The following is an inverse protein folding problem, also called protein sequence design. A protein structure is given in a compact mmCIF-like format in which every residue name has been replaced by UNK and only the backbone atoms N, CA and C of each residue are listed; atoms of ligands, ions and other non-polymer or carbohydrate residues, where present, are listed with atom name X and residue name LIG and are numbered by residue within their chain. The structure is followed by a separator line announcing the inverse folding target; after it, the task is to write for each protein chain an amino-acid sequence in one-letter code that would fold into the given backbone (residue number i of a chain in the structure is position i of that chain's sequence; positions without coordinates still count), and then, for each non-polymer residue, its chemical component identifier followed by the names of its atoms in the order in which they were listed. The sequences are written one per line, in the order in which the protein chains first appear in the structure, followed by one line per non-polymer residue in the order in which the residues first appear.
data_IF_940434344558
#
_entry.id   IF_940434344558
#
_cell.length_a   1.000
_cell.length_b   1.000
_cell.length_c   1.000
_cell.angle_alpha   90.00
_cell.angle_beta   90.00
_cell.angle_gamma   90.00
#
_symmetry.space_group_name_H-M   'P 1'
#
loop_
_entity.id
_entity.type
_entity.pdbx_description
1 polymer ?
#
# COMPACT_ATOMS: atom_id res chain seq x y z
N UNK A 1 -26.06 12.43 -5.21
CA UNK A 1 -26.21 12.47 -6.54
C UNK A 1 -24.98 13.31 -7.82
N UNK A 2 -24.17 14.22 -6.71
CA UNK A 2 -22.97 14.84 -7.62
C UNK A 2 -22.15 13.10 -7.98
N UNK A 3 -21.85 12.49 -7.14
CA UNK A 3 -21.06 11.27 -7.26
C UNK A 3 -21.09 10.12 -8.32
N UNK A 4 -22.25 10.27 -8.49
CA UNK A 4 -22.42 9.43 -9.27
C UNK A 4 -22.36 10.23 -11.23
N UNK A 5 -22.42 11.06 -10.89
CA UNK A 5 -22.03 12.17 -12.14
C UNK A 5 -20.87 11.80 -12.99
N UNK A 6 -20.00 12.21 -12.06
CA UNK A 6 -17.95 12.03 -12.02
C UNK A 6 -17.81 10.69 -12.71
N UNK A 7 -18.36 9.72 -12.36
CA UNK A 7 -17.95 8.60 -12.41
C UNK A 7 -18.26 7.76 -13.96
N UNK A 8 -19.32 8.36 -14.71
CA UNK A 8 -19.60 8.37 -16.42
C UNK A 8 -19.16 9.34 -16.76
N UNK A 9 -17.96 10.31 -16.51
CA UNK A 9 -17.60 11.03 -17.93
C UNK A 9 -16.30 10.43 -18.26
N UNK A 10 -15.55 9.81 -17.08
CA UNK A 10 -14.18 9.64 -17.85
C UNK A 10 -14.46 8.70 -18.44
N UNK A 11 -14.79 8.02 -19.32
CA UNK A 11 -15.45 7.04 -20.28
C UNK A 11 -14.66 7.64 -21.75
N UNK A 12 -15.12 8.77 -21.99
CA UNK A 12 -15.11 9.94 -23.16
C UNK A 12 -14.06 10.75 -23.19
N UNK A 13 -12.95 11.23 -22.02
CA UNK A 13 -11.92 11.68 -22.59
C UNK A 13 -10.52 10.96 -22.88
N UNK A 14 -10.32 11.43 -24.26
CA UNK A 14 -8.84 10.70 -25.12
C UNK A 14 -7.80 11.02 -24.16
N UNK A 15 -6.99 10.52 -24.33
CA UNK A 15 -5.75 10.74 -23.63
C UNK A 15 -4.42 11.82 -24.36
N UNK A 16 -3.99 12.33 -23.81
CA UNK A 16 -3.53 13.28 -24.95
C UNK A 16 -2.13 12.98 -25.91
N UNK A 17 -1.75 12.98 -26.76
CA UNK A 17 -0.73 12.26 -27.96
C UNK A 17 0.46 11.89 -27.03
N UNK A 18 0.65 10.44 -27.12
CA UNK A 18 1.93 10.30 -26.46
C UNK A 18 3.34 10.73 -26.85
N UNK A 19 3.78 11.56 -25.90
CA UNK A 19 5.09 11.95 -26.30
C UNK A 19 6.42 10.93 -26.41
N UNK A 20 6.62 10.60 -27.45
CA UNK A 20 7.21 10.02 -27.95
C UNK A 20 8.68 9.62 -26.88
N UNK A 21 8.95 8.50 -26.31
CA UNK A 21 10.15 8.60 -25.30
C UNK A 21 11.39 8.38 -26.50
N UNK A 22 12.32 9.38 -26.08
CA UNK A 22 13.73 9.24 -26.36
C UNK A 22 14.75 7.58 -25.62
N UNK A 23 14.76 6.95 -26.54
CA UNK A 23 15.75 5.73 -26.03
C UNK A 23 16.74 6.30 -25.59
N UNK A 24 17.58 6.62 -24.26
CA UNK A 24 18.91 7.11 -23.86
C UNK A 24 18.52 5.92 -22.62
N UNK A 25 20.03 5.00 -22.55
CA UNK A 25 20.30 4.80 -21.52
C UNK A 25 21.29 5.76 -20.61
N UNK A 26 20.80 6.19 -19.56
CA UNK A 26 21.79 6.80 -18.43
C UNK A 26 22.04 6.06 -17.67
N UNK A 27 23.35 6.09 -17.69
CA UNK A 27 24.49 5.82 -16.72
C UNK A 27 24.65 6.26 -15.25
N UNK A 28 24.12 5.92 -14.27
CA UNK A 28 23.88 6.39 -12.94
C UNK A 28 25.73 6.78 -12.46
N UNK A 29 25.86 8.22 -12.48
CA UNK A 29 27.15 8.65 -11.97
C UNK A 29 27.14 8.58 -10.36
N UNK A 30 27.80 8.22 -9.79
CA UNK A 30 27.93 8.19 -8.45
C UNK A 30 29.08 9.36 -7.83
N UNK A 31 28.49 10.50 -7.65
CA UNK A 31 29.21 11.87 -7.40
C UNK A 31 29.60 11.35 -5.52
N UNK A 32 30.68 10.77 -5.11
CA UNK A 32 30.91 11.13 -3.80
C UNK A 32 31.67 12.86 -3.36
N UNK A 33 30.93 12.95 -2.48
CA UNK A 33 31.31 13.74 -1.62
C UNK A 33 32.00 13.57 -0.50
N UNK A 34 33.39 14.17 -0.71
CA UNK A 34 34.26 13.87 0.51
C UNK A 34 34.21 15.12 1.36
N UNK A 35 34.23 14.69 2.63
CA UNK A 35 34.04 15.32 3.71
C UNK A 35 35.23 15.96 4.10
N UNK A 36 35.02 17.82 4.29
CA UNK A 36 36.06 18.15 4.92
C UNK A 36 35.79 18.91 6.41
N UNK A 37 36.22 18.23 7.26
CA UNK A 37 36.67 19.23 8.72
C UNK A 37 37.18 20.12 8.64
N UNK A 38 35.93 21.19 9.15
CA UNK A 38 36.37 22.34 9.96
C UNK A 38 35.55 22.24 11.12
N UNK A 39 36.87 22.85 12.02
CA UNK A 39 36.29 23.17 13.81
C UNK A 39 35.74 24.47 13.92
N UNK A 40 34.73 24.29 15.25
CA UNK A 40 35.35 25.26 16.11
C UNK A 40 33.64 26.80 15.98
N UNK A 41 33.11 26.85 17.05
CA UNK A 41 32.94 27.56 18.01
C UNK A 41 31.88 26.87 19.20
N UNK A 42 32.68 27.66 20.11
CA UNK A 42 31.40 27.28 21.59
C UNK A 42 30.15 28.38 21.82
N UNK A 43 28.87 28.66 21.94
CA UNK A 43 28.31 29.45 22.20
C UNK A 43 26.93 28.62 23.29
N UNK A 44 27.06 29.40 24.61
CA UNK A 44 26.30 28.99 25.57
C UNK A 44 24.86 29.69 25.59
N UNK A 45 23.57 29.31 25.54
CA UNK A 45 22.67 30.10 26.05
C UNK A 45 21.77 28.97 26.35
N UNK A 46 21.11 29.15 27.89
CA UNK A 46 20.46 29.53 28.65
C UNK A 46 18.95 28.47 29.14
N UNK A 47 19.11 27.96 29.97
CA UNK A 47 17.92 27.17 30.62
C UNK A 47 16.58 28.26 30.11
N UNK A 48 15.40 27.71 30.23
CA UNK A 48 14.05 28.03 30.63
C UNK A 48 13.17 26.56 30.76
N UNK A 49 12.35 26.28 31.71
CA UNK A 49 11.95 25.49 32.53
C UNK A 49 10.30 25.55 31.59
N UNK A 50 9.78 25.03 30.88
CA UNK A 50 8.24 24.90 31.01
C UNK A 50 7.49 23.81 30.15
N UNK A 51 7.13 23.39 31.61
CA UNK A 51 5.52 22.68 31.01
C UNK A 51 5.66 21.27 30.67
N UNK A 52 5.25 19.85 31.47
CA UNK A 52 4.86 18.68 31.25
C UNK A 52 3.81 18.34 31.31
N UNK A 53 3.54 18.06 29.66
CA UNK A 53 2.16 17.45 29.14
C UNK A 53 2.17 15.98 29.63
N UNK A 54 2.09 15.10 30.19
CA UNK A 54 1.94 14.05 30.53
C UNK A 54 1.02 13.30 29.30
N UNK A 55 1.15 13.19 28.49
CA UNK A 55 0.30 12.21 27.09
C UNK A 55 0.02 10.55 27.90
N UNK A 56 -0.87 10.54 28.34
CA UNK A 56 -1.16 9.11 28.62
C UNK A 56 -1.64 8.35 27.22
N UNK A 57 -0.22 7.14 27.53
CA UNK A 57 -0.18 6.46 26.24
C UNK A 57 -1.32 5.15 26.68
N UNK A 58 -2.50 4.86 26.03
CA UNK A 58 -2.97 3.84 26.09
C UNK A 58 -2.58 2.82 25.22
N UNK A 59 -2.42 1.82 26.48
CA UNK A 59 -1.90 0.18 26.15
C UNK A 59 -3.11 -0.14 25.34
N UNK A 60 -2.39 -0.96 24.12
CA UNK A 60 -2.82 -1.86 23.77
C UNK A 60 -2.71 -3.04 23.99
N UNK A 61 -3.73 -4.03 24.64
CA UNK A 61 -3.06 -5.37 24.90
C UNK A 61 -2.64 -6.28 24.20
N UNK A 62 -0.79 -7.01 24.72
CA UNK A 62 -0.50 -7.75 23.47
C UNK A 62 -1.00 -8.95 23.69
N UNK A 63 -2.07 -9.24 22.55
CA UNK A 63 -2.08 -10.65 22.67
C UNK A 63 -0.99 -11.97 22.61
N UNK A 64 -1.07 -13.04 23.10
CA UNK A 64 -0.32 -13.86 23.62
C UNK A 64 -0.02 -14.95 22.34
N UNK A 65 1.30 -14.60 21.84
CA UNK A 65 2.09 -15.45 20.72
C UNK A 65 1.34 -17.05 21.52
N UNK A 66 1.16 -17.82 21.23
CA UNK A 66 1.17 -19.22 21.39
C UNK A 66 1.88 -20.07 19.92
N UNK A 67 3.38 -20.22 19.58
CA UNK A 67 3.64 -20.96 18.31
C UNK A 67 4.70 -21.48 18.78
N UNK A 68 4.64 -23.12 19.03
CA UNK A 68 6.01 -23.74 19.39
C UNK A 68 6.20 -24.58 18.31
N UNK A 69 5.36 -24.67 17.43
CA UNK A 69 5.85 -25.93 16.83
C UNK A 69 6.05 -25.40 15.13
N UNK A 70 6.19 -24.21 15.41
CA UNK A 70 6.73 -23.57 13.34
C UNK A 70 7.76 -22.78 13.16
N UNK A 71 8.50 -22.92 14.35
CA UNK A 71 9.80 -22.58 14.51
C UNK A 71 11.37 -22.48 14.09
N UNK A 72 11.20 -24.50 13.83
CA UNK A 72 11.80 -25.47 13.66
C UNK A 72 11.67 -26.03 12.19
N UNK A 73 10.74 -25.89 11.54
CA UNK A 73 10.61 -26.14 9.88
C UNK A 73 11.96 -25.50 9.23
N UNK A 74 12.85 -26.09 8.47
CA UNK A 74 13.52 -25.99 7.08
C UNK A 74 13.10 -24.42 6.59
N UNK A 75 13.85 -23.74 6.86
CA UNK A 75 13.95 -22.45 5.60
C UNK A 75 14.61 -22.58 4.89
N UNK A 76 14.83 -21.33 3.61
CA UNK A 76 15.80 -21.43 2.68
C UNK A 76 16.21 -20.25 2.60
N UNK A 77 17.39 -19.80 2.64
CA UNK A 77 17.95 -18.05 2.98
C UNK A 77 17.49 -17.76 1.52
N UNK A 78 16.80 -16.40 1.51
CA UNK A 78 16.65 -15.75 0.18
C UNK A 78 17.51 -14.46 0.09
N UNK A 79 18.30 -14.30 0.97
CA UNK A 79 19.14 -13.15 0.89
C UNK A 79 20.40 -13.43 0.95
N UNK A 80 21.18 -14.67 0.78
CA UNK A 80 22.46 -15.26 0.58
C UNK A 80 23.05 -14.96 -0.76
N UNK A 81 22.41 -14.37 -1.49
CA UNK A 81 22.89 -14.52 -3.03
C UNK A 81 23.32 -12.88 -3.30
N UNK A 82 24.97 -12.71 -2.95
CA UNK A 82 25.38 -11.63 -3.25
C UNK A 82 25.88 -10.63 -4.69
N UNK A 83 25.04 -11.44 -5.15
CA UNK A 83 24.84 -11.03 -6.68
C UNK A 83 23.66 -10.09 -6.80
N UNK A 84 22.81 -10.08 -6.44
CA UNK A 84 21.25 -9.52 -6.25
C UNK A 84 21.57 -8.22 -5.51
N UNK A 85 22.45 -7.59 -6.00
CA UNK A 85 22.51 -6.17 -5.49
C UNK A 85 21.15 -5.50 -5.00
N UNK A 86 20.05 -5.39 -5.84
CA UNK A 86 19.02 -5.14 -5.28
C UNK A 86 18.16 -5.04 -4.38
N UNK A 87 18.41 -6.33 -4.05
CA UNK A 87 17.84 -7.52 -2.34
C UNK A 87 18.66 -6.61 -1.15
N UNK A 88 19.95 -6.17 -1.70
CA UNK A 88 20.77 -5.20 -0.25
C UNK A 88 21.00 -6.52 0.61
N UNK A 89 21.69 -7.57 0.43
CA UNK A 89 21.74 -8.91 0.81
C UNK A 89 22.34 -8.53 2.95
N UNK A 90 23.48 -7.58 2.61
CA UNK A 90 24.17 -7.58 4.16
C UNK A 90 23.05 -6.85 4.89
N UNK A 91 21.84 -5.68 4.38
CA UNK A 91 20.97 -5.23 4.80
C UNK A 91 19.59 -5.63 5.12
N UNK A 92 19.55 -6.67 4.43
CA UNK A 92 18.01 -6.96 4.45
C UNK A 92 17.36 -7.45 5.55
N UNK A 93 17.77 -7.95 6.46
CA UNK A 93 17.33 -8.45 8.10
C UNK A 93 16.82 -7.11 8.45
N UNK A 94 18.06 -5.83 9.11
CA UNK A 94 17.88 -4.67 9.29
C UNK A 94 17.00 -3.61 8.67
N UNK A 95 16.28 -4.17 7.14
CA UNK A 95 15.61 -3.29 6.81
C UNK A 95 13.94 -4.12 6.88
N UNK A 96 13.80 -4.93 6.70
CA UNK A 96 12.49 -5.73 7.15
C UNK A 96 12.70 -5.64 8.64
N UNK A 97 13.16 -5.41 9.47
CA UNK A 97 12.78 -5.29 10.80
C UNK A 97 12.42 -4.34 10.90
N UNK A 98 13.03 -3.11 10.97
CA UNK A 98 12.36 -1.54 10.89
C UNK A 98 11.43 -1.36 9.75
N UNK A 99 11.31 -2.11 8.52
CA UNK A 99 9.70 -2.22 8.05
C UNK A 99 8.82 -2.49 9.09
N UNK A 100 8.74 -3.48 9.68
CA UNK A 100 8.41 -4.17 10.83
C UNK A 100 7.58 -3.25 11.92
N UNK A 101 8.56 -2.75 12.12
CA UNK A 101 8.42 -1.49 13.59
C UNK A 101 7.73 -0.63 12.86
N UNK A 102 7.75 -0.16 11.94
CA UNK A 102 7.09 1.15 11.40
C UNK A 102 5.82 1.03 10.56
N UNK A 103 5.63 -0.01 10.83
CA UNK A 103 4.10 -0.61 9.63
C UNK A 103 3.23 -0.10 11.02
N UNK A 104 3.59 -0.64 12.35
CA UNK A 104 2.74 -0.46 13.38
C UNK A 104 2.82 0.80 13.44
N UNK A 105 3.67 2.19 14.05
CA UNK A 105 4.03 3.17 14.17
C UNK A 105 3.53 4.35 13.09
N UNK A 106 3.23 3.83 11.79
CA UNK A 106 2.49 4.83 11.07
C UNK A 106 1.95 4.17 10.41
N UNK A 107 1.03 3.80 10.88
CA UNK A 107 -0.31 3.24 10.71
C UNK A 107 -1.86 4.43 10.90
N UNK A 108 -2.45 3.86 9.79
CA UNK A 108 -4.31 5.04 9.79
C UNK A 108 -4.76 4.52 11.18
N UNK A 109 -5.44 5.37 12.04
CA UNK A 109 -6.07 5.13 12.71
C UNK A 109 -7.55 4.48 12.60
N UNK A 110 -7.56 3.14 12.75
CA UNK A 110 -8.26 2.14 11.90
C UNK A 110 -9.78 2.62 12.53
N UNK A 111 -10.31 3.37 13.65
CA UNK A 111 -11.59 3.95 13.64
C UNK A 111 -11.64 5.44 13.30
N UNK A 112 -10.79 5.69 12.29
CA UNK A 112 -10.79 7.47 12.09
C UNK A 112 -12.16 7.66 11.47
N UNK A 113 -13.27 6.76 11.12
CA UNK A 113 -14.31 7.41 10.27
C UNK A 113 -15.64 7.55 11.73
N UNK A 114 -15.50 6.33 12.49
CA UNK A 114 -16.20 6.97 13.88
C UNK A 114 -16.00 7.94 14.61
N UNK A 115 -14.41 8.20 14.91
CA UNK A 115 -14.16 9.06 15.93
C UNK A 115 -13.73 10.43 15.43
N UNK A 116 -13.30 10.30 13.82
CA UNK A 116 -12.83 11.45 13.33
C UNK A 116 -13.70 12.11 12.12
N UNK A 117 -13.83 11.53 11.51
CA UNK A 117 -14.83 11.99 10.46
C UNK A 117 -16.36 12.05 10.87
N UNK A 118 -17.23 13.40 10.15
CA UNK A 118 -18.59 13.45 10.69
C UNK A 118 -19.33 13.70 8.83
N UNK A 119 -18.63 13.84 8.15
CA UNK A 119 -19.71 14.23 6.59
C UNK A 119 -19.13 13.25 5.96
N UNK A 120 -17.66 12.10 5.93
CA UNK A 120 -17.08 11.48 5.21
C UNK A 120 -18.02 9.61 6.05
N UNK A 121 -17.69 9.05 4.80
CA UNK A 121 -18.24 7.25 5.37
C UNK A 121 -17.86 6.35 4.65
N UNK A 122 -17.29 5.41 5.28
CA UNK A 122 -16.35 4.01 4.62
C UNK A 122 -16.84 3.62 2.75
N UNK A 123 -18.31 4.00 2.65
CA UNK A 123 -18.69 3.60 1.04
C UNK A 123 -18.24 4.81 0.57
N UNK A 124 -17.99 6.30 0.75
CA UNK A 124 -17.54 7.35 0.10
C UNK A 124 -16.37 7.24 -0.19
N UNK A 125 -15.54 6.76 0.70
CA UNK A 125 -14.03 5.85 0.64
C UNK A 125 -13.86 5.51 -0.73
N UNK A 126 -14.54 4.25 -0.55
CA UNK A 126 -14.36 3.14 -1.58
C UNK A 126 -14.69 3.25 -2.74
N UNK A 127 -15.74 4.44 -2.60
CA UNK A 127 -15.66 4.49 -3.96
C UNK A 127 -14.48 5.48 -4.60
N UNK A 128 -14.14 6.52 -3.78
CA UNK A 128 -12.91 7.14 -4.28
C UNK A 128 -11.81 6.59 -4.82
N UNK A 129 -11.38 4.86 -4.04
CA UNK A 129 -10.41 4.17 -3.86
C UNK A 129 -10.52 3.71 -5.27
N UNK A 130 -11.67 3.47 -5.64
CA UNK A 130 -11.88 2.22 -6.79
C UNK A 130 -11.62 3.62 -8.15
N UNK A 131 -11.76 5.01 -7.97
CA UNK A 131 -11.72 6.02 -9.47
C UNK A 131 -10.26 6.20 -9.25
N UNK A 132 -9.07 6.35 -7.94
CA UNK A 132 -8.18 5.76 -8.07
C UNK A 132 -7.00 5.44 -8.88
N UNK A 133 -7.55 3.82 -8.53
CA UNK A 133 -7.43 2.93 -9.40
C UNK A 133 -7.20 3.24 -10.72
N UNK A 134 -8.72 3.98 -11.70
CA UNK A 134 -8.85 4.06 -12.94
C UNK A 134 -7.62 5.08 -12.98
N UNK A 135 -7.83 5.94 -12.42
CA UNK A 135 -6.48 7.37 -12.72
C UNK A 135 -5.18 6.74 -12.75
N UNK A 136 -4.77 5.90 -11.81
CA UNK A 136 -3.33 4.94 -11.88
C UNK A 136 -3.43 4.51 -13.32
N UNK A 137 -4.87 3.65 -13.08
CA UNK A 137 -3.96 2.89 -14.48
C UNK A 137 -3.87 4.27 -15.95
N UNK A 138 -4.61 5.02 -16.21
CA UNK A 138 -4.35 6.09 -16.86
C UNK A 138 -3.40 6.52 -17.19
N UNK A 139 -3.29 7.28 -15.97
CA UNK A 139 -1.55 7.76 -16.29
C UNK A 139 -0.59 6.56 -15.75
N UNK A 140 -0.52 5.23 -15.71
CA UNK A 140 0.04 4.19 -15.78
C UNK A 140 1.15 4.58 -14.80
N UNK A 141 0.56 4.54 -13.61
CA UNK A 141 1.64 4.67 -12.26
C UNK A 141 1.54 3.38 -11.99
N UNK A 142 2.83 3.04 -11.65
CA UNK A 142 3.24 2.08 -10.76
C UNK A 142 1.86 1.70 -9.20
N UNK A 143 1.80 0.12 -8.97
CA UNK A 143 0.92 0.01 -8.17
C UNK A 143 1.48 0.78 -7.01
N UNK A 144 2.86 1.01 -6.60
CA UNK A 144 3.11 1.42 -5.49
C UNK A 144 2.51 2.84 -4.98
N UNK A 145 2.77 3.76 -6.12
CA UNK A 145 1.94 4.91 -5.88
C UNK A 145 0.78 4.86 -5.50
N UNK A 146 0.03 3.97 -6.22
CA UNK A 146 -1.56 3.78 -5.62
C UNK A 146 -1.66 3.15 -4.09
N UNK A 147 -0.32 2.34 -3.75
CA UNK A 147 -0.92 2.08 -2.47
C UNK A 147 -0.39 3.36 -1.44
N UNK A 148 0.79 3.89 -2.18
CA UNK A 148 1.43 5.05 -0.99
C UNK A 148 0.04 5.97 -0.72
N UNK A 149 -0.48 6.38 -2.16
CA UNK A 149 -1.57 7.70 -2.39
C UNK A 149 -2.60 6.73 -1.05
N UNK A 150 -3.41 5.64 -0.98
CA UNK A 150 -4.36 5.55 -0.23
C UNK A 150 -3.47 5.61 1.34
N UNK A 151 -2.80 4.74 1.34
CA UNK A 151 -1.86 5.13 3.04
C UNK A 151 -1.99 6.81 3.39
N UNK A 152 -1.44 7.57 2.42
CA UNK A 152 -1.37 9.17 3.01
C UNK A 152 -2.87 9.87 3.01
N UNK A 153 -4.16 8.88 2.24
CA UNK A 153 -5.46 9.33 2.40
C UNK A 153 -5.87 9.02 3.48
N UNK A 154 -5.59 7.52 4.02
CA UNK A 154 -6.08 6.99 5.58
C UNK A 154 -5.59 7.71 6.57
N UNK A 155 -3.97 8.26 6.59
CA UNK A 155 -3.68 8.86 7.48
C UNK A 155 -4.03 10.44 7.63
N UNK A 156 -4.14 10.91 6.92
CA UNK A 156 -4.98 12.47 6.29
C UNK A 156 -6.35 12.36 7.21
N UNK A 157 -6.99 11.35 6.83
CA UNK A 157 -8.71 11.50 7.34
C UNK A 157 -8.40 10.77 8.95
N UNK A 158 -7.56 10.47 9.44
CA UNK A 158 -7.03 10.31 10.60
C UNK A 158 -6.85 11.41 10.91
N UNK A 159 -6.18 12.43 10.88
CA UNK A 159 -5.67 13.58 11.54
C UNK A 159 -6.60 14.72 11.34
N UNK A 160 -7.65 14.68 10.43
CA UNK A 160 -8.21 16.00 9.89
C UNK A 160 -9.42 15.27 9.55
N UNK A 161 -10.89 16.22 10.13
CA UNK A 161 -12.40 16.31 9.58
C UNK A 161 -11.98 16.84 8.17
N UNK A 162 -12.81 15.83 7.59
CA UNK A 162 -13.27 16.48 6.38
C UNK A 162 -14.09 16.47 5.16
N UNK A 163 -14.36 17.53 4.95
CA UNK A 163 -15.97 17.51 4.33
C UNK A 163 -15.91 16.43 2.94
N UNK A 164 -17.40 16.03 2.97
CA UNK A 164 -17.47 15.18 1.68
C UNK A 164 -17.08 15.87 -0.07
N UNK A 165 -17.44 17.08 0.11
CA UNK A 165 -17.27 17.80 -1.17
C UNK A 165 -15.53 18.36 -1.50
N UNK A 166 -14.73 17.91 -0.60
CA UNK A 166 -13.28 17.90 -0.68
C UNK A 166 -12.99 16.48 -0.71
N UNK A 167 -13.19 15.53 -0.63
CA UNK A 167 -12.93 14.37 -0.38
C UNK A 167 -12.10 13.59 -1.73
N UNK A 168 -12.40 13.78 -2.82
CA UNK A 168 -12.18 13.48 -3.63
C UNK A 168 -10.40 14.62 -4.32
N UNK A 169 -10.54 16.40 -3.92
CA UNK A 169 -9.07 16.52 -3.83
C UNK A 169 -8.35 16.15 -3.40
N UNK A 170 -8.59 15.38 -1.85
CA UNK A 170 -7.47 14.38 -0.91
C UNK A 170 -7.33 13.62 -1.58
N UNK A 171 -7.99 12.77 -2.27
CA UNK A 171 -7.68 11.61 -3.41
C UNK A 171 -6.71 12.12 -4.13
N UNK A 172 -7.26 12.70 -4.88
CA UNK A 172 -5.80 13.18 -6.00
C UNK A 172 -4.65 13.79 -5.41
N UNK A 173 -4.99 14.61 -5.02
CA UNK A 173 -3.68 15.23 -4.02
C UNK A 173 -2.72 14.11 -3.18
N UNK A 174 -3.65 13.18 -2.73
CA UNK A 174 -2.38 12.12 -1.70
C UNK A 174 -1.84 11.33 -3.21
N UNK A 175 -2.76 11.28 -4.61
CA UNK A 175 -2.07 10.40 -5.17
C UNK A 175 -0.77 11.15 -6.28
N UNK A 176 -1.25 12.56 -6.45
CA UNK A 176 0.07 13.45 -6.48
C UNK A 176 1.53 13.72 -5.71
N UNK A 177 1.24 13.70 -4.61
CA UNK A 177 2.50 13.50 -3.77
C UNK A 177 2.87 11.88 -3.91
N UNK A 178 2.17 10.51 -4.03
CA UNK A 178 2.80 10.22 -3.85
C UNK A 178 3.53 9.21 -4.71
N UNK A 179 2.40 10.03 -6.29
CA UNK A 179 3.75 10.08 -7.46
C UNK A 179 4.87 10.76 -7.44
N UNK A 180 4.51 11.82 -6.68
CA UNK A 180 6.36 12.46 -6.94
C UNK A 180 7.09 12.33 -5.76
N UNK A 181 6.93 10.99 -5.19
CA UNK A 181 7.83 10.21 -4.45
C UNK A 181 8.08 9.23 -5.03
N UNK A 182 7.74 8.46 -5.92
CA UNK A 182 7.82 7.16 -5.90
C UNK A 182 7.79 6.97 -8.14
N UNK A 183 7.38 8.06 -8.96
CA UNK A 183 7.59 8.00 -9.52
C UNK A 183 8.79 8.60 -10.73
N UNK A 184 9.56 8.39 -11.38
CA UNK A 184 10.57 8.90 -12.20
C UNK A 184 10.10 10.25 -13.02
N UNK A 185 8.87 10.14 -13.58
CA UNK A 185 7.98 11.12 -14.35
C UNK A 185 6.67 11.31 -13.77
N UNK A 186 6.25 11.94 -12.55
CA UNK A 186 5.27 12.63 -12.42
C UNK A 186 4.59 13.18 -12.90
N UNK A 187 3.12 12.75 -12.80
CA UNK A 187 2.03 13.85 -13.85
C UNK A 187 2.25 15.16 -13.66
N UNK A 188 2.14 16.20 -13.95
CA UNK A 188 1.83 17.64 -13.81
C UNK A 188 0.84 18.05 -12.80
N UNK A 189 0.54 18.88 -12.50
CA UNK A 189 -0.41 19.38 -11.27
C UNK A 189 -1.82 19.77 -11.82
N UNK A 190 -1.52 20.56 -13.22
CA UNK A 190 -2.54 20.66 -14.10
C UNK A 190 -3.42 19.15 -14.56
N UNK A 191 -2.52 18.39 -14.95
CA UNK A 191 -3.19 16.46 -15.32
C UNK A 191 -3.90 16.35 -14.48
N UNK A 192 -3.68 16.63 -12.97
CA UNK A 192 -4.53 16.24 -11.95
C UNK A 192 -5.48 17.19 -11.98
N UNK A 193 -5.31 18.16 -11.87
CA UNK A 193 -6.81 19.41 -12.32
C UNK A 193 -7.54 18.59 -13.20
N UNK A 194 -6.89 18.48 -14.88
CA UNK A 194 -7.87 18.04 -15.83
C UNK A 194 -8.28 16.56 -15.38
N UNK A 195 -7.98 15.55 -14.99
CA UNK A 195 -9.22 14.24 -14.19
C UNK A 195 -9.69 14.62 -13.63
N UNK A 196 -9.90 15.80 -12.78
CA UNK A 196 -11.06 16.05 -12.07
C UNK A 196 -12.16 16.67 -12.66
N UNK A 197 -11.89 16.88 -13.80
CA UNK A 197 -12.83 17.73 -15.22
C UNK A 197 -12.64 18.97 -14.43
N UNK A 198 -11.66 19.68 -14.15
CA UNK A 198 -11.31 21.47 -13.26
C UNK A 198 -12.09 21.18 -12.14
N UNK A 199 -13.29 20.51 -11.56
CA UNK A 199 -13.75 20.59 -10.39
C UNK A 199 -12.67 21.59 -9.31
N UNK A 200 -11.59 21.17 -9.31
CA UNK A 200 -10.50 21.66 -8.42
C UNK A 200 -9.38 23.07 -9.22
N UNK A 201 -8.98 23.94 -8.67
CA UNK A 201 -8.41 24.85 -9.33
C UNK A 201 -6.72 24.51 -8.62
N UNK A 202 -5.90 24.73 -9.75
CA UNK A 202 -4.47 24.45 -9.18
C UNK A 202 -3.87 24.96 -8.37
N UNK A 203 -4.57 25.94 -7.40
CA UNK A 203 -4.01 26.52 -6.48
C UNK A 203 -4.98 25.57 -4.78
N UNK A 204 -6.24 25.07 -5.26
CA UNK A 204 -6.59 24.20 -4.34
C UNK A 204 -6.39 23.39 -4.16
N UNK A 205 -5.39 22.17 -5.21
CA UNK A 205 -4.63 21.26 -4.84
C UNK A 205 -3.10 21.41 -4.51
N UNK A 206 -2.48 22.51 -5.06
CA UNK A 206 -1.40 22.68 -4.21
C UNK A 206 -1.50 23.50 -2.37
N UNK A 207 -2.66 23.76 -1.98
CA UNK A 207 -2.82 23.95 -0.97
C UNK A 207 -2.97 23.14 -0.12
N UNK A 208 -3.77 22.44 -0.58
CA UNK A 208 -4.14 20.81 -0.13
C UNK A 208 -3.21 19.73 0.10
N UNK A 209 -2.25 20.04 -1.27
CA UNK A 209 -0.79 19.21 -0.64
C UNK A 209 0.29 19.96 0.28
N UNK A 210 -0.27 21.42 0.62
CA UNK A 210 0.86 21.82 1.92
C UNK A 210 -0.09 21.17 3.09
N UNK A 211 -1.09 20.94 2.98
CA UNK A 211 -2.17 20.72 4.69
C UNK A 211 -1.63 19.01 4.48
N UNK A 212 -1.26 18.36 3.76
CA UNK A 212 -1.47 17.07 3.98
C UNK A 212 0.27 16.91 4.13
N UNK A 213 0.95 17.15 3.52
CA UNK A 213 2.49 17.26 3.77
C UNK A 213 2.63 17.56 5.52
N UNK A 214 1.85 18.73 5.78
CA UNK A 214 2.27 18.90 7.12
C UNK A 214 1.99 18.08 7.79
N UNK A 215 0.22 17.74 7.86
CA UNK A 215 -0.33 16.79 8.68
C UNK A 215 0.27 15.71 8.82
N UNK A 216 0.91 15.44 8.08
CA UNK A 216 1.91 13.38 7.79
C UNK A 216 3.34 14.40 8.11
N UNK A 217 3.49 15.44 8.79
CA UNK A 217 5.37 15.91 9.31
C UNK A 217 5.79 15.62 8.02
N UNK A 218 5.75 15.28 6.95
CA UNK A 218 6.80 14.67 6.16
C UNK A 218 7.89 14.18 6.12
N UNK A 219 6.66 12.86 6.41
CA UNK A 219 7.01 11.50 6.75
C UNK A 219 6.68 10.46 5.90
N UNK A 220 6.72 10.82 5.02
CA UNK A 220 6.00 9.64 3.74
C UNK A 220 6.40 8.23 3.50
N UNK A 221 7.55 7.44 4.09
CA UNK A 221 8.12 6.14 3.84
C UNK A 221 7.68 5.61 4.74
N UNK A 222 6.06 5.38 4.83
CA UNK A 222 5.38 4.50 5.14
C UNK A 222 5.51 3.35 4.48
N UNK A 223 5.69 1.82 5.25
CA UNK A 223 5.31 0.35 4.35
C UNK A 223 3.95 0.24 4.40
N UNK A 224 3.87 -0.61 3.01
CA UNK A 224 2.34 -1.06 2.74
C UNK A 224 2.47 -1.69 2.41
N UNK A 225 0.93 -2.70 1.97
CA UNK A 225 1.33 -4.15 1.86
C UNK A 225 2.08 -4.69 0.63
N UNK A 226 2.08 -3.45 -0.39
CA UNK A 226 3.08 -4.39 -1.66
C UNK A 226 4.45 -4.17 -1.17
N UNK A 227 5.05 -3.19 0.00
CA UNK A 227 6.30 -3.80 0.64
C UNK A 227 6.26 -4.81 0.85
N UNK A 228 6.03 -5.81 1.84
CA UNK A 228 5.98 -6.60 2.56
C UNK A 228 5.65 -8.06 0.96
N UNK A 229 4.85 -7.84 0.22
CA UNK A 229 4.10 -8.52 -0.24
C UNK A 229 4.96 -9.22 -1.79
N UNK A 230 6.17 -8.23 -1.87
CA UNK A 230 7.48 -8.43 -3.01
C UNK A 230 8.18 -9.47 -1.75
N UNK A 231 8.19 -9.64 -0.87
CA UNK A 231 9.16 -10.18 0.01
C UNK A 231 8.83 -11.44 0.28
N UNK A 232 7.31 -11.53 0.68
CA UNK A 232 6.43 -12.78 0.66
C UNK A 232 6.97 -13.63 -0.31
N UNK A 233 6.04 -12.93 -1.95
CA UNK A 233 6.73 -13.67 -3.27
C UNK A 233 8.35 -14.38 -3.42
N UNK A 234 8.77 -13.78 -3.15
CA UNK A 234 10.23 -14.12 -3.06
C UNK A 234 10.87 -15.47 -2.23
N UNK A 235 10.08 -15.04 -0.68
CA UNK A 235 10.35 -16.09 0.20
C UNK A 235 9.23 -17.38 -0.55
N UNK A 236 8.57 -17.56 -1.14
CA UNK A 236 7.31 -18.30 -2.00
C UNK A 236 7.99 -19.05 -2.56
N UNK A 237 8.67 -18.46 -3.87
CA UNK A 237 9.58 -18.79 -4.80
C UNK A 237 10.57 -19.45 -4.69
N UNK A 238 11.18 -19.42 -3.26
CA UNK A 238 12.36 -20.09 -2.87
C UNK A 238 12.12 -21.64 -3.05
N UNK A 239 11.46 -22.22 -2.23
CA UNK A 239 11.17 -23.53 -2.32
C UNK A 239 10.28 -24.64 -3.87
N UNK A 240 9.44 -23.12 -4.21
CA UNK A 240 8.29 -23.65 -5.34
C UNK A 240 8.06 -22.63 -7.15
N UNK A 241 7.96 -22.94 -7.73
CA UNK A 241 8.94 -22.49 -9.27
C UNK A 241 7.10 -21.99 -9.43
N UNK A 242 7.37 -20.22 -8.78
CA UNK A 242 5.73 -19.66 -9.03
C UNK A 242 5.88 -19.22 -10.47
N UNK A 243 5.23 -18.67 -11.18
CA UNK A 243 5.04 -18.05 -12.44
C UNK A 243 4.38 -16.66 -12.15
N UNK A 244 4.18 -15.77 -13.23
CA UNK A 244 4.18 -14.48 -13.36
C UNK A 244 2.31 -14.25 -12.95
N UNK A 245 1.39 -15.35 -13.24
CA UNK A 245 0.32 -15.54 -12.81
C UNK A 245 0.14 -15.26 -11.58
N UNK A 246 0.79 -16.21 -10.68
CA UNK A 246 0.36 -15.94 -9.69
C UNK A 246 1.02 -14.70 -8.71
N UNK A 247 1.87 -13.99 -9.29
CA UNK A 247 2.28 -12.65 -8.57
C UNK A 247 1.29 -11.69 -8.71
N UNK A 248 0.64 -11.83 -10.48
CA UNK A 248 -0.74 -11.08 -10.74
C UNK A 248 -1.74 -11.09 -9.73
N UNK A 249 -2.19 -12.76 -9.12
CA UNK A 249 -3.06 -13.17 -8.42
C UNK A 249 -2.86 -12.16 -7.07
N UNK A 250 -1.94 -12.34 -6.18
CA UNK A 250 -1.57 -12.06 -5.26
C UNK A 250 -1.88 -10.63 -4.92
N UNK A 251 -1.20 -10.16 -6.16
CA UNK A 251 -1.54 -8.35 -6.10
C UNK A 251 -2.49 -7.81 -6.59
N UNK A 252 -3.45 -8.86 -7.35
CA UNK A 252 -4.96 -8.28 -7.68
C UNK A 252 -6.08 -8.21 -5.93
N UNK A 253 -5.38 -9.38 -5.20
CA UNK A 253 -5.83 -10.11 -3.71
C UNK A 253 -5.52 -8.36 -3.04
N UNK A 254 -4.44 -8.26 -3.22
CA UNK A 254 -3.86 -7.25 -2.14
C UNK A 254 -4.71 -5.47 -2.58
N UNK A 255 -5.01 -5.54 -3.85
CA UNK A 255 -5.78 -4.31 -4.79
C UNK A 255 -6.69 -4.11 -4.22
N UNK A 256 -7.42 -5.41 -4.28
CA UNK A 256 -8.88 -5.68 -3.51
C UNK A 256 -9.14 -4.70 -1.78
N UNK A 257 -8.06 -5.19 -1.32
CA UNK A 257 -8.19 -4.73 0.43
C UNK A 257 -8.10 -3.38 0.46
N UNK A 258 -7.43 -2.53 -0.50
CA UNK A 258 -7.48 -1.07 -0.64
C UNK A 258 -8.59 -0.30 -0.73
N UNK A 259 -10.16 -1.26 -0.77
CA UNK A 259 -11.17 -0.56 -0.85
C UNK A 259 -11.80 -0.92 0.04
N UNK A 260 -11.55 -1.73 0.78
CA UNK A 260 -12.52 -1.98 2.46
C UNK A 260 -11.48 -1.41 3.63
N UNK A 261 -12.05 -0.33 4.03
CA UNK A 261 -12.40 -0.06 5.36
C UNK A 261 -12.10 -0.85 6.40
N UNK A 262 -12.79 -2.14 6.73
CA UNK A 262 -12.98 -2.71 7.61
C UNK A 262 -10.90 -3.44 7.70
N UNK A 263 -10.13 -3.26 6.60
CA UNK A 263 -9.11 -4.28 6.63
C UNK A 263 -8.20 -3.42 7.25
N UNK A 264 -8.49 -1.93 7.54
CA UNK A 264 -7.54 -0.99 8.26
C UNK A 264 -6.75 -1.84 9.72
N UNK A 265 -8.00 -2.75 10.31
CA UNK A 265 -8.03 -3.43 11.66
C UNK A 265 -6.31 -4.44 11.48
N UNK A 266 -5.87 -4.54 10.44
CA UNK A 266 -4.78 -5.74 10.04
C UNK A 266 -3.87 -4.89 9.69
N UNK A 267 -2.59 -5.33 9.75
CA UNK A 267 -1.06 -5.01 9.46
C UNK A 267 -1.19 -5.00 8.00
N UNK A 268 -0.56 -4.04 7.21
CA UNK A 268 0.33 -4.12 6.38
C UNK A 268 1.37 -5.32 6.16
N UNK A 269 1.96 -5.92 6.51
CA UNK A 269 2.34 -6.85 6.50
C UNK A 269 1.55 -8.57 6.28
N UNK A 270 0.44 -8.28 7.42
CA UNK A 270 -0.73 -9.73 7.65
C UNK A 270 -1.57 -9.95 6.31
N UNK A 271 -1.92 -8.04 5.92
CA UNK A 271 -2.44 -8.38 4.61
C UNK A 271 -1.61 -9.03 3.18
N UNK A 272 -0.69 -9.10 3.37
CA UNK A 272 0.25 -9.19 2.49
C UNK A 272 0.30 -10.82 2.38
N UNK A 273 1.23 -11.32 4.10
CA UNK A 273 0.57 -12.72 4.25
C UNK A 273 -0.29 -13.49 3.80
N UNK A 274 -1.64 -12.96 3.53
CA UNK A 274 -2.70 -13.44 3.67
C UNK A 274 -2.90 -13.45 2.25
N UNK A 275 -2.84 -12.83 1.24
CA UNK A 275 -2.69 -12.47 -0.13
C UNK A 275 -1.87 -13.82 -0.47
N UNK A 276 -0.96 -13.87 0.26
CA UNK A 276 0.18 -14.96 -0.27
C UNK A 276 -0.07 -16.25 0.20
N UNK A 277 -1.24 -17.12 1.05
CA UNK A 277 -1.88 -17.91 1.69
C UNK A 277 -3.03 -18.36 0.57
N UNK A 278 -3.41 -17.04 0.37
CA UNK A 278 -4.99 -17.77 -0.64
C UNK A 278 -4.69 -17.55 -1.20
N UNK A 279 -3.23 -17.09 -2.22
CA UNK A 279 -3.21 -16.98 -4.04
C UNK A 279 -2.52 -18.47 -3.59
N UNK A 280 -1.91 -19.07 -2.96
CA UNK A 280 -1.25 -20.67 -2.97
C UNK A 280 -2.27 -21.50 -3.31
N UNK A 281 -3.60 -20.97 -2.28
CA UNK A 281 -4.40 -21.97 -2.51
C UNK A 281 -5.51 -21.87 -4.03
N UNK A 282 -5.81 -20.53 -3.93
CA UNK A 282 -6.32 -20.75 -5.70
C UNK A 282 -5.79 -21.13 -6.58
N UNK A 283 -4.46 -21.05 -6.62
CA UNK A 283 -3.68 -21.71 -8.02
C UNK A 283 -3.30 -22.90 -7.65
N UNK A 284 -3.60 -23.98 -6.49
CA UNK A 284 -3.27 -25.11 -6.41
C UNK A 284 -1.50 -25.31 -6.16
N UNK A 285 -1.22 -24.43 -5.40
CA UNK A 285 0.25 -24.45 -5.22
C UNK A 285 0.73 -25.31 -4.17
N UNK A 286 1.72 -25.88 -3.68
CA UNK A 286 2.21 -26.49 -2.36
C UNK A 286 1.60 -25.20 -1.24
N UNK A 287 1.28 -26.15 0.15
CA UNK A 287 1.04 -25.43 1.44
C UNK A 287 2.14 -24.24 1.98
N UNK A 288 1.58 -23.55 2.80
CA UNK A 288 2.49 -22.74 3.52
C UNK A 288 3.81 -23.22 4.07
N UNK A 289 4.68 -22.67 3.81
CA UNK A 289 6.37 -23.57 3.75
C UNK A 289 6.46 -22.68 5.20
N UNK A 290 7.90 -23.39 5.92
CA UNK A 290 8.98 -22.81 6.45
C UNK A 290 9.43 -21.51 6.52
N UNK A 291 10.22 -21.61 4.91
CA UNK A 291 10.68 -20.09 4.68
C UNK A 291 9.55 -19.13 4.61
N UNK A 292 8.12 -19.41 4.19
CA UNK A 292 7.23 -17.99 4.83
C UNK A 292 6.88 -17.71 6.21
N UNK A 293 6.81 -18.70 7.11
CA UNK A 293 6.95 -18.67 8.47
C UNK A 293 7.97 -17.67 8.90
N UNK A 294 9.50 -18.44 8.25
CA UNK A 294 10.44 -17.34 8.98
C UNK A 294 10.20 -15.96 8.37
N UNK A 295 10.39 -15.76 6.93
CA UNK A 295 10.26 -14.74 6.33
C UNK A 295 8.94 -13.47 7.02
N UNK A 296 7.61 -13.86 7.25
CA UNK A 296 6.66 -12.63 7.40
C UNK A 296 6.13 -13.24 8.99
N UNK A 297 6.93 -14.08 9.93
CA UNK A 297 6.36 -14.07 11.12
C UNK A 297 5.17 -14.76 11.64
N UNK A 298 4.49 -14.86 10.26
CA UNK A 298 3.01 -15.60 10.51
C UNK A 298 2.93 -17.14 10.67
N UNK A 299 2.06 -17.78 10.94
CA UNK A 299 2.00 -18.84 10.85
C UNK A 299 0.08 -19.13 10.05
N UNK A 300 -0.24 -20.14 9.12
CA UNK A 300 -1.63 -20.41 8.62
C UNK A 300 -3.04 -19.36 10.12
N UNK A 301 -2.44 -20.17 11.35
CA UNK A 301 -3.45 -20.16 12.37
C UNK A 301 -3.91 -18.31 11.84
N UNK A 302 -2.42 -18.02 12.00
CA UNK A 302 -3.18 -16.52 12.56
C UNK A 302 -3.60 -15.28 11.21
N UNK A 303 -3.66 -15.64 10.51
CA UNK A 303 -4.32 -15.35 9.34
C UNK A 303 -5.57 -15.51 8.74
N UNK A 304 -6.25 -16.03 9.35
CA UNK A 304 -7.52 -17.10 9.04
C UNK A 304 -8.48 -15.98 8.96
N UNK A 305 -8.64 -14.85 10.01
CA UNK A 305 -9.73 -13.84 9.82
C UNK A 305 -9.44 -12.85 8.96
N UNK A 306 -7.87 -12.77 8.17
CA UNK A 306 -7.72 -11.67 7.46
C UNK A 306 -7.73 -12.58 5.93
N UNK A 307 -7.56 -13.89 5.58
CA UNK A 307 -7.70 -14.58 4.55
C UNK A 307 -9.21 -14.86 4.37
N UNK A 308 -10.26 -14.90 5.33
CA UNK A 308 -11.50 -15.36 5.28
C UNK A 308 -12.18 -13.81 4.43
N UNK A 309 -11.22 -12.61 5.00
CA UNK A 309 -12.06 -11.23 4.84
C UNK A 309 -11.64 -11.44 3.23
N UNK A 310 -10.35 -11.39 3.06
CA UNK A 310 -9.86 -10.82 1.60
C UNK A 310 -10.38 -12.08 0.26
N UNK A 311 -10.50 -13.25 0.99
CA UNK A 311 -11.77 -14.27 0.55
C UNK A 311 -13.38 -13.48 0.03
N UNK A 312 -13.96 -13.39 0.46
CA UNK A 312 -14.96 -12.60 0.47
C UNK A 312 -15.13 -11.36 -0.25
N UNK A 313 -14.03 -10.59 -0.46
CA UNK A 313 -13.84 -9.44 -1.16
C UNK A 313 -13.67 -10.07 -2.87
N UNK A 314 -13.06 -11.20 -2.96
CA UNK A 314 -12.87 -11.67 -4.66
C UNK A 314 -13.79 -12.07 -4.69
N UNK A 315 -14.66 -12.71 -4.29
CA UNK A 315 -15.99 -13.15 -4.37
C UNK A 315 -16.87 -12.20 -4.74
N UNK A 316 -17.02 -11.25 -3.58
CA UNK A 316 -17.83 -10.63 -4.11
C UNK A 316 -17.55 -9.15 -5.17
N UNK A 317 -16.15 -9.37 -5.55
CA UNK A 317 -15.85 -8.55 -6.54
C UNK A 317 -16.04 -8.83 -7.67
N UNK A 318 -16.89 -9.24 -8.35
CA UNK A 318 -18.33 -9.87 -9.54
C UNK A 318 -18.85 -9.30 -9.70
N UNK A 319 -19.69 -9.11 -8.17
CA UNK A 319 -20.93 -8.19 -8.23
C UNK A 319 -21.12 -6.69 -7.92
N UNK A 320 -19.26 -6.47 -7.40
CA UNK A 320 -19.26 -5.14 -6.93
C UNK A 320 -19.96 -4.16 -8.11
N UNK A 321 -20.42 -2.69 -7.50
CA UNK A 321 -20.52 -1.48 -8.25
C UNK A 321 -18.92 -0.81 -8.07
N UNK A 322 -17.49 -1.78 -7.53
CA UNK A 322 -16.60 -0.75 -7.70
C UNK A 322 -15.82 -1.67 -8.33
N UNK A 323 -15.42 -1.61 -9.63
CA UNK A 323 -15.31 -2.87 -10.93
C UNK A 323 -13.52 -2.20 -11.08
N UNK A 324 -13.42 -1.17 -10.69
CA UNK A 324 -11.54 -0.68 -11.15
C UNK A 324 -10.12 -1.64 -11.07
N UNK A 325 -10.73 -2.03 -9.79
CA UNK A 325 -9.32 -3.63 -10.02
C UNK A 325 -9.77 -4.44 -10.37
N UNK A 326 -11.20 -4.97 -10.30
CA UNK A 326 -11.35 -6.03 -11.57
C UNK A 326 -11.40 -6.18 -12.42
N UNK A 327 -11.69 -5.03 -13.43
CA UNK A 327 -11.69 -4.66 -14.66
C UNK A 327 -9.91 -4.80 -15.13
N UNK A 328 -9.16 -4.11 -14.46
CA UNK A 328 -7.55 -3.92 -14.55
C UNK A 328 -7.08 -5.61 -14.54
N UNK A 329 -7.29 -6.12 -13.59
CA UNK A 329 -7.01 -7.71 -13.49
C UNK A 329 -7.75 -8.91 -14.75
N UNK A 330 -8.74 -8.09 -15.41
CA UNK A 330 -9.06 -9.28 -16.11
C UNK A 330 -8.42 -8.81 -17.59
N UNK A 331 -8.12 -8.45 -17.72
CA UNK A 331 -7.16 -8.22 -18.96
C UNK A 331 -6.36 -9.26 -19.24
N UNK A 332 -5.76 -9.46 -20.18
CA UNK A 332 -4.81 -10.70 -20.59
C UNK A 332 -3.11 -10.35 -19.98
N UNK A 333 -2.69 -8.76 -19.99
CA UNK A 333 -1.98 -8.14 -19.80
C UNK A 333 -1.29 -8.90 -18.27
N UNK A 334 -2.54 -9.12 -17.29
CA UNK A 334 -2.51 -9.52 -16.30
C UNK A 334 -2.95 -10.70 -15.50
N UNK A 335 -2.81 -11.94 -16.91
CA UNK A 335 -3.30 -13.09 -16.95
C UNK A 335 -4.80 -13.47 -16.53
N UNK A 336 -5.30 -12.22 -16.62
CA UNK A 336 -6.60 -12.81 -16.56
C UNK A 336 -7.49 -12.81 -15.10
N UNK A 337 -6.35 -12.80 -14.18
CA UNK A 337 -6.71 -13.38 -12.90
C UNK A 337 -7.87 -12.74 -11.63
N UNK A 338 -8.64 -12.05 -12.11
CA UNK A 338 -9.67 -11.44 -11.44
C UNK A 338 -11.05 -12.61 -12.13
N UNK A 339 -10.65 -13.36 -13.39
CA UNK A 339 -11.79 -13.94 -13.46
C UNK A 339 -11.82 -15.44 -12.77
N UNK A 340 -10.57 -15.88 -12.17
CA UNK A 340 -10.34 -16.91 -11.68
C UNK A 340 -11.57 -17.79 -11.20
N UNK A 341 -11.92 -18.72 -10.57
CA UNK A 341 -12.92 -19.00 -9.82
C UNK A 341 -12.90 -19.67 -8.30
N UNK A 342 -13.45 -18.69 -7.46
CA UNK A 342 -12.88 -19.82 -5.86
C UNK A 342 -13.87 -20.38 -5.67
N UNK A 343 -13.98 -21.41 -4.60
CA UNK A 343 -15.03 -21.88 -3.62
C UNK A 343 -15.34 -21.28 -2.94
N UNK A 344 -17.02 -20.96 -2.45
CA UNK A 344 -17.67 -20.50 -1.74
C UNK A 344 -16.91 -20.35 0.07
N UNK A 345 -16.50 -21.73 -0.19
CA UNK A 345 -16.15 -21.58 1.71
C UNK A 345 -14.50 -22.06 1.64
N UNK A 346 -13.75 -21.32 2.38
CA UNK A 346 -12.29 -21.62 2.55
C UNK A 346 -12.90 -23.27 3.27
N UNK A 347 -11.87 -24.45 2.69
CA UNK A 347 -11.57 -25.55 3.85
C UNK A 347 -10.61 -25.18 5.23
N UNK A 348 -11.15 -25.77 5.89
CA UNK A 348 -10.43 -25.66 7.92
C UNK A 348 -9.07 -26.15 7.34
N UNK A 349 -8.62 -27.24 6.89
CA UNK A 349 -6.99 -27.41 6.48
C UNK A 349 -6.37 -26.80 5.74
N UNK A 350 -7.21 -25.30 5.58
CA UNK A 350 -5.71 -24.40 5.54
C UNK A 350 -5.50 -23.67 5.81
N UNK A 351 -5.68 -23.76 7.54
CA UNK A 351 -5.01 -22.84 8.57
C UNK A 351 -4.39 -23.72 9.58
N UNK A 352 -4.39 -25.08 9.35
CA UNK A 352 -3.76 -26.35 10.28
C UNK A 352 -2.26 -26.14 9.85
#
# INVERSE_FOLDING_TARGET
MFFALVVRHCRLVRPPPALTRPSNRVQVILVSHKTTNETGHRGQYGSERGADHTRQRSSVPDAPVTSHSYHNAPWIDIDSNPSDFGSCPEYAVEIYDNLSVSERQRRPLCSYMESIQTDVNPAMRSILVDWLVEVGVEYRLSSDTLFMSVAFLDRFLSLKDLRRNKLQLAGITSLLVASKYEEIYAPSVEEFCFITDNTYTREEVLNMEMDLLRLLEFDLTQPNTKTFLRRYIKAASAEISLDVVFEFLVSYLAELTLMDYSLLKFLPSQIAASCILLGLYLLNKPRWSGTLTHYSSYVPADLKDCVEAIHQLFLHAKTSSLPASREKYSSQKYGSVSLLRAPSVLPRGLFD
#
